data_IF_068173211252
#
_entry.id   IF_068173211252
#
_cell.length_a   1.000
_cell.length_b   1.000
_cell.length_c   1.000
_cell.angle_alpha   90.00
_cell.angle_beta   90.00
_cell.angle_gamma   90.00
#
_symmetry.space_group_name_H-M   'P 1'
#
loop_
_entity.id
_entity.type
_entity.pdbx_description
1 polymer ?
#
# COMPACT_ATOMS: atom_id res chain seq x y z
N UNK A 1 -35.93 3.16 13.15
CA UNK A 1 -35.53 3.86 11.86
C UNK A 1 -35.86 4.10 10.77
N UNK A 2 -37.17 4.98 10.25
CA UNK A 2 -37.63 5.19 8.89
C UNK A 2 -36.71 5.49 7.83
N UNK A 3 -36.94 4.45 6.69
CA UNK A 3 -36.93 5.11 5.40
C UNK A 3 -37.11 6.20 4.93
N UNK A 4 -36.37 7.28 5.17
CA UNK A 4 -36.95 8.46 4.20
C UNK A 4 -36.54 8.49 2.78
N UNK A 5 -37.58 8.99 2.32
CA UNK A 5 -37.65 8.79 0.49
C UNK A 5 -36.25 9.54 0.05
N UNK A 6 -36.09 9.14 -1.00
CA UNK A 6 -34.80 9.87 -1.64
C UNK A 6 -35.07 11.59 -2.12
N UNK A 7 -36.53 12.02 -2.19
CA UNK A 7 -37.02 13.09 -2.63
C UNK A 7 -37.11 14.22 -0.95
N UNK A 8 -37.25 13.56 0.07
CA UNK A 8 -37.07 14.11 1.22
C UNK A 8 -35.84 14.26 1.62
N UNK A 9 -34.72 13.58 1.32
CA UNK A 9 -32.97 13.71 1.54
C UNK A 9 -33.19 14.44 0.83
N UNK A 10 -33.34 15.14 -0.25
CA UNK A 10 -32.82 16.23 -1.64
C UNK A 10 -33.47 17.36 -0.87
N UNK A 11 -34.57 17.48 -0.23
CA UNK A 11 -35.45 18.75 -0.17
C UNK A 11 -34.76 19.01 1.16
N UNK A 12 -34.29 18.22 2.30
CA UNK A 12 -33.71 18.50 3.60
C UNK A 12 -32.45 18.96 3.49
N UNK A 13 -31.78 17.95 2.52
CA UNK A 13 -29.94 18.40 2.22
C UNK A 13 -29.80 19.12 1.03
N UNK A 14 -30.58 19.56 -0.28
CA UNK A 14 -30.07 20.09 -0.82
C UNK A 14 -29.03 19.09 -1.93
N UNK A 15 -28.57 18.08 -2.03
CA UNK A 15 -28.23 16.66 -2.50
C UNK A 15 -28.87 16.56 -3.76
N UNK A 16 -28.07 16.07 -4.84
CA UNK A 16 -28.79 15.99 -6.31
C UNK A 16 -29.31 14.26 -6.02
N UNK A 17 -30.82 14.51 -6.52
CA UNK A 17 -31.39 13.12 -6.50
C UNK A 17 -30.58 11.76 -6.83
N UNK A 18 -29.94 12.07 -8.03
CA UNK A 18 -28.63 11.16 -8.53
C UNK A 18 -27.79 10.78 -7.93
N UNK A 19 -27.28 11.54 -6.56
CA UNK A 19 -26.21 11.16 -5.61
C UNK A 19 -26.65 10.55 -4.56
N UNK A 20 -27.87 10.75 -4.32
CA UNK A 20 -28.97 10.52 -3.11
C UNK A 20 -29.41 8.94 -3.51
N UNK A 21 -29.62 8.62 -4.66
CA UNK A 21 -29.65 7.39 -5.84
C UNK A 21 -28.80 6.71 -5.49
N UNK A 22 -27.51 7.08 -5.89
CA UNK A 22 -26.03 6.47 -5.55
C UNK A 22 -25.78 5.73 -4.66
N UNK A 23 -26.02 6.83 -3.18
CA UNK A 23 -25.17 6.62 -2.06
C UNK A 23 -26.30 5.49 -1.98
N UNK A 24 -27.91 5.61 -2.16
CA UNK A 24 -28.96 4.36 -0.91
C UNK A 24 -28.52 2.76 -1.91
N UNK A 25 -27.65 2.73 -3.25
CA UNK A 25 -27.46 1.41 -4.03
C UNK A 25 -26.42 1.17 -3.47
N UNK A 26 -25.47 1.86 -3.25
CA UNK A 26 -24.17 1.80 -2.31
C UNK A 26 -24.34 1.25 -0.94
N UNK A 27 -24.89 1.54 -0.45
CA UNK A 27 -25.19 1.23 1.30
C UNK A 27 -25.80 -0.25 1.06
N UNK A 28 -27.03 -0.56 0.29
CA UNK A 28 -27.87 -1.72 -0.26
C UNK A 28 -26.97 -3.09 -0.48
N UNK A 29 -25.89 -2.64 -1.26
CA UNK A 29 -24.97 -3.18 -2.36
C UNK A 29 -23.63 -3.91 -1.01
N UNK A 30 -23.37 -2.68 -0.47
CA UNK A 30 -22.14 -2.96 0.69
C UNK A 30 -22.03 -2.49 1.80
N UNK A 31 -23.33 -2.60 2.13
CA UNK A 31 -23.58 -1.91 3.59
C UNK A 31 -22.62 -0.62 4.39
N UNK A 32 -21.95 0.10 3.40
CA UNK A 32 -21.48 1.78 3.61
C UNK A 32 -21.50 2.39 2.84
N UNK A 33 -21.36 3.43 3.33
CA UNK A 33 -21.17 5.09 2.49
C UNK A 33 -19.50 4.57 2.36
N UNK A 34 -18.64 4.46 2.82
CA UNK A 34 -17.33 4.54 3.21
C UNK A 34 -16.60 4.70 1.14
N UNK A 35 -15.91 5.46 0.95
CA UNK A 35 -14.83 5.22 -0.08
C UNK A 35 -13.99 4.24 -0.28
N UNK A 36 -14.83 3.68 -1.63
CA UNK A 36 -13.32 2.52 -1.64
C UNK A 36 -11.94 3.26 -2.03
N UNK A 37 -11.11 2.99 -1.29
CA UNK A 37 -9.21 3.42 -1.73
C UNK A 37 -9.02 3.26 -3.11
N UNK A 38 -8.42 3.79 -3.61
CA UNK A 38 -8.20 3.77 -5.26
C UNK A 38 -6.79 2.92 -5.12
N UNK A 39 -7.06 2.17 -6.16
CA UNK A 39 -6.57 0.79 -6.69
C UNK A 39 -5.06 1.48 -7.58
N UNK A 40 -4.37 2.00 -7.05
CA UNK A 40 -3.17 2.72 -7.43
C UNK A 40 -2.54 1.59 -8.24
N UNK A 41 -1.51 2.10 -9.39
CA UNK A 41 -0.70 1.08 -10.22
C UNK A 41 0.32 0.48 -9.25
N UNK A 42 0.09 -1.01 -9.66
CA UNK A 42 0.83 -2.28 -8.63
C UNK A 42 2.00 -1.77 -8.76
N UNK A 43 3.17 -1.80 -8.07
CA UNK A 43 4.74 -1.46 -7.83
C UNK A 43 5.30 -2.53 -8.34
N UNK A 44 6.10 -2.25 -9.17
CA UNK A 44 7.57 -3.16 -9.49
C UNK A 44 8.44 -4.19 -8.41
N UNK A 45 8.43 -4.07 -7.77
CA UNK A 45 8.47 -4.72 -6.51
C UNK A 45 7.66 -5.53 -6.09
N UNK A 46 7.03 -6.41 -5.73
CA UNK A 46 5.96 -7.39 -5.16
C UNK A 46 6.44 -7.45 -4.24
N UNK A 47 5.36 -8.21 -3.32
CA UNK A 47 5.57 -8.49 -1.94
C UNK A 47 6.15 -10.20 -1.87
N UNK A 48 6.64 -10.72 -2.57
CA UNK A 48 7.71 -11.57 -2.78
C UNK A 48 8.86 -11.31 -2.52
N UNK A 49 8.92 -10.59 -3.79
CA UNK A 49 10.67 -9.91 -4.01
C UNK A 49 10.92 -8.82 -2.97
N UNK A 50 9.67 -8.18 -2.26
CA UNK A 50 10.26 -7.44 -0.75
C UNK A 50 10.71 -7.92 -0.40
N UNK A 51 9.90 -9.17 0.10
CA UNK A 51 10.66 -10.49 1.08
C UNK A 51 11.99 -11.15 0.62
N UNK A 52 12.19 -11.66 -0.54
CA UNK A 52 13.62 -11.33 -0.15
C UNK A 52 14.93 -10.71 -0.17
N UNK A 53 14.03 -9.05 -0.36
CA UNK A 53 15.06 -7.77 -0.61
C UNK A 53 15.62 -7.82 0.75
N UNK A 54 14.52 -8.18 1.91
CA UNK A 54 14.91 -8.09 3.20
C UNK A 54 15.70 -9.48 4.06
N UNK A 55 15.21 -10.43 3.47
CA UNK A 55 16.34 -11.45 3.78
C UNK A 55 17.76 -11.11 3.49
N UNK A 56 17.98 -10.56 2.29
CA UNK A 56 19.57 -10.31 1.71
C UNK A 56 20.19 -9.36 2.96
N UNK A 57 19.09 -8.17 2.86
CA UNK A 57 19.85 -7.12 3.87
C UNK A 57 20.10 -8.20 5.30
N UNK A 58 19.08 -8.60 5.97
CA UNK A 58 19.66 -9.66 7.20
C UNK A 58 20.38 -10.91 7.00
N UNK A 59 20.81 -11.01 5.99
CA UNK A 59 22.15 -12.33 6.22
C UNK A 59 23.28 -11.28 5.77
N UNK A 60 23.48 -10.11 5.08
CA UNK A 60 24.68 -9.58 5.22
C UNK A 60 23.91 -7.47 4.95
N UNK A 61 24.26 -7.43 6.27
CA UNK A 61 23.64 -5.78 6.15
C UNK A 61 24.87 -4.68 5.87
N UNK A 62 26.03 -5.24 5.70
CA UNK A 62 27.15 -4.17 4.62
C UNK A 62 26.96 -4.59 3.03
N UNK A 63 25.95 -5.14 2.50
CA UNK A 63 25.46 -5.20 1.32
C UNK A 63 25.22 -3.63 0.61
N UNK A 64 26.02 -3.30 -0.48
CA UNK A 64 25.91 -2.54 -1.52
C UNK A 64 24.34 -2.22 -2.51
N UNK A 65 24.17 -1.05 -2.13
CA UNK A 65 22.65 -1.06 -3.42
C UNK A 65 22.74 -1.63 -4.43
N UNK A 66 23.97 -1.73 -5.02
CA UNK A 66 24.06 -2.21 -6.44
C UNK A 66 24.17 -3.63 -6.27
N UNK A 67 24.58 -4.61 -5.85
CA UNK A 67 24.80 -5.93 -5.09
C UNK A 67 23.14 -6.48 -4.68
N UNK A 68 22.13 -5.44 -3.95
CA UNK A 68 21.16 -5.92 -3.84
C UNK A 68 20.62 -5.97 -4.78
N UNK A 69 20.59 -4.96 -6.08
CA UNK A 69 19.69 -4.89 -7.01
C UNK A 69 19.95 -6.08 -7.98
N UNK A 70 21.24 -6.57 -8.27
CA UNK A 70 21.76 -7.76 -9.30
C UNK A 70 21.01 -8.50 -8.38
N UNK A 71 21.16 -9.17 -7.38
CA UNK A 71 20.67 -10.11 -6.21
C UNK A 71 19.40 -10.47 -6.94
N UNK A 72 18.51 -8.84 -6.82
CA UNK A 72 17.03 -9.19 -6.78
C UNK A 72 16.67 -9.11 -8.39
N UNK A 73 17.54 -8.88 -9.27
CA UNK A 73 17.16 -8.61 -10.41
C UNK A 73 17.41 -10.40 -10.74
N UNK A 74 18.62 -11.07 -10.55
CA UNK A 74 19.02 -12.63 -10.70
C UNK A 74 17.27 -13.13 -10.26
N UNK A 75 17.22 -13.12 -8.33
CA UNK A 75 15.82 -13.96 -7.91
C UNK A 75 15.04 -13.77 -8.38
N UNK A 76 14.24 -12.28 -8.95
CA UNK A 76 12.86 -11.95 -9.31
C UNK A 76 12.51 -11.79 -10.73
N UNK A 77 13.64 -12.23 -11.20
CA UNK A 77 13.53 -11.88 -13.18
C UNK A 77 12.42 -10.57 -12.93
N UNK A 78 13.30 -9.20 -12.31
CA UNK A 78 12.42 -7.97 -12.62
C UNK A 78 13.79 -7.49 -13.14
N UNK A 79 13.33 -6.17 -14.07
CA UNK A 79 14.31 -5.31 -14.11
C UNK A 79 13.78 -3.89 -13.27
N UNK A 80 15.14 -3.38 -12.57
CA UNK A 80 14.87 -2.32 -11.09
C UNK A 80 16.07 -1.51 -11.45
N UNK A 81 16.20 -0.29 -11.60
CA UNK A 81 17.05 0.89 -11.20
C UNK A 81 17.82 0.60 -9.67
N UNK A 82 19.07 0.91 -9.34
CA UNK A 82 19.28 1.06 -7.83
C UNK A 82 18.27 1.98 -7.38
N UNK A 83 18.31 3.05 -8.06
CA UNK A 83 17.03 4.28 -7.27
C UNK A 83 15.37 3.56 -6.82
N UNK A 84 15.32 2.78 -7.44
CA UNK A 84 14.02 2.10 -7.22
C UNK A 84 13.77 1.00 -5.48
N UNK A 85 15.05 0.51 -5.71
CA UNK A 85 15.35 -0.49 -4.78
C UNK A 85 15.54 0.52 -3.41
N UNK A 86 16.52 1.94 -3.58
CA UNK A 86 16.77 2.69 -2.81
C UNK A 86 15.24 3.61 -2.12
N UNK A 87 14.62 3.67 -3.29
CA UNK A 87 13.12 4.26 -2.71
C UNK A 87 12.07 3.35 -2.11
N UNK A 88 12.48 2.09 -2.35
CA UNK A 88 11.82 1.27 -1.50
C UNK A 88 12.48 0.66 0.03
N UNK A 89 13.77 0.45 -0.23
CA UNK A 89 14.13 0.62 1.10
C UNK A 89 14.31 1.53 2.52
N UNK A 90 13.99 2.62 1.70
CA UNK A 90 13.55 4.51 2.60
C UNK A 90 12.47 4.00 2.69
N UNK A 91 11.44 3.53 2.13
CA UNK A 91 9.65 3.30 2.69
C UNK A 91 9.66 2.52 3.89
N UNK A 92 10.91 1.29 3.83
CA UNK A 92 10.42 0.23 4.41
C UNK A 92 11.77 0.84 5.90
N UNK A 93 12.06 2.00 6.04
CA UNK A 93 12.89 2.41 7.17
C UNK A 93 14.23 1.57 7.14
N UNK A 94 14.50 1.51 6.13
CA UNK A 94 15.74 0.16 6.25
C UNK A 94 17.08 1.18 6.01
N UNK A 95 17.08 2.12 5.65
CA UNK A 95 17.94 3.44 5.21
C UNK A 95 18.35 4.64 6.14
N UNK A 96 16.99 4.57 7.04
CA UNK A 96 17.05 5.97 8.35
C UNK A 96 17.50 5.88 9.73
N UNK A 97 18.22 4.85 9.46
CA UNK A 97 18.95 4.27 11.54
C UNK A 97 20.12 5.03 11.12
N UNK A 98 20.71 5.99 11.96
CA UNK A 98 22.31 6.48 12.58
C UNK A 98 22.44 5.40 13.39
N UNK A 99 23.08 4.48 13.13
CA UNK A 99 23.70 3.68 14.36
C UNK A 99 22.93 3.80 15.90
N UNK A 100 21.56 3.18 16.45
CA UNK A 100 21.92 2.84 17.85
C UNK A 100 20.90 1.30 18.04
N UNK A 101 21.12 0.75 18.68
CA UNK A 101 20.37 -0.56 18.96
C UNK A 101 19.61 -1.61 18.19
N UNK A 102 20.43 -2.80 18.05
CA UNK A 102 19.77 -3.76 17.77
C UNK A 102 18.28 -4.12 18.80
N UNK A 103 17.04 -3.78 17.82
CA UNK A 103 15.80 -4.09 18.27
C UNK A 103 15.55 -5.40 17.31
N UNK A 104 16.04 -6.71 17.90
CA UNK A 104 14.99 -7.64 17.70
C UNK A 104 13.77 -7.71 17.68
N UNK A 105 12.84 -7.28 16.25
CA UNK A 105 11.41 -7.90 16.30
C UNK A 105 11.47 -9.44 16.18
N UNK A 106 10.90 -9.72 17.28
CA UNK A 106 10.93 -11.24 17.14
C UNK A 106 9.67 -11.43 16.19
N UNK A 107 9.62 -12.77 15.39
CA UNK A 107 8.76 -13.06 14.58
C UNK A 107 7.52 -12.57 15.43
N UNK A 108 5.93 -12.44 15.26
CA UNK A 108 5.03 -13.11 15.55
C UNK A 108 4.46 -12.97 13.56
#
# INVERSE_FOLDING_TARGET
>A
MGVRSARKIHRDTKIPLSTISNQLKKLRTQGSLQRRQGNGRKRKIDAKCARALGQFIRRNSEVTLHELTEKLQNQCKLTVSTSTISRHLNRLEYLNEPYSHFACRPRC
#
